data_IF_463813370736
#
_entry.id   IF_463813370736
#
_cell.length_a   1.000
_cell.length_b   1.000
_cell.length_c   1.000
_cell.angle_alpha   90.00
_cell.angle_beta   90.00
_cell.angle_gamma   90.00
#
_symmetry.space_group_name_H-M   'P 1'
#
loop_
_entity.id
_entity.type
_entity.pdbx_description
1 polymer ?
#
# COMPACT_ATOMS: atom_id res chain seq x y z
N UNK A 1 -33.28 10.62 -5.29
CA UNK A 1 -32.84 9.31 -4.89
C UNK A 1 -32.39 8.42 -5.86
N UNK A 2 -30.96 8.52 -6.10
CA UNK A 2 -30.13 7.89 -7.16
C UNK A 2 -29.89 6.24 -6.93
N UNK A 3 -30.86 5.50 -7.76
CA UNK A 3 -30.39 3.73 -6.77
C UNK A 3 -28.94 3.55 -7.72
N UNK A 4 -28.12 3.08 -6.90
CA UNK A 4 -26.84 2.88 -6.54
C UNK A 4 -26.90 1.71 -7.28
N UNK A 5 -26.97 1.10 -8.78
CA UNK A 5 -27.23 0.41 -9.76
C UNK A 5 -25.68 -0.21 -9.85
N UNK A 6 -25.15 -1.34 -9.13
CA UNK A 6 -24.18 -2.43 -8.93
C UNK A 6 -23.56 -2.48 -10.45
N UNK A 7 -22.20 -2.43 -10.55
CA UNK A 7 -21.74 -2.38 -12.24
C UNK A 7 -22.13 -4.05 -12.38
N UNK A 8 -22.20 -4.13 -13.58
CA UNK A 8 -22.69 -6.01 -13.91
C UNK A 8 -20.79 -6.18 -13.84
N UNK A 9 -21.08 -7.44 -13.45
CA UNK A 9 -19.90 -8.24 -13.11
C UNK A 9 -19.08 -8.87 -14.31
N UNK A 10 -18.45 -8.50 -14.59
CA UNK A 10 -17.77 -8.73 -16.20
C UNK A 10 -16.79 -9.85 -15.76
N UNK A 11 -16.49 -10.87 -16.59
CA UNK A 11 -15.17 -11.95 -16.28
C UNK A 11 -14.21 -11.88 -17.19
N UNK A 12 -13.26 -11.85 -16.78
CA UNK A 12 -12.05 -11.29 -16.94
C UNK A 12 -11.32 -13.13 -16.83
N UNK A 13 -10.32 -13.16 -17.72
CA UNK A 13 -9.54 -14.49 -17.57
C UNK A 13 -8.18 -13.52 -17.34
N UNK A 14 -7.72 -13.76 -16.44
CA UNK A 14 -5.87 -13.21 -16.39
C UNK A 14 -5.10 -14.73 -16.27
N UNK A 15 -3.15 -14.66 -17.00
CA UNK A 15 -2.43 -15.18 -16.63
C UNK A 15 -1.83 -14.91 -15.62
N UNK A 16 -1.76 -15.97 -14.47
CA UNK A 16 -1.14 -16.33 -13.41
C UNK A 16 0.18 -17.41 -13.21
N UNK A 17 1.54 -17.27 -12.90
CA UNK A 17 2.06 -18.53 -12.57
C UNK A 17 1.65 -19.05 -11.78
N UNK A 18 1.62 -20.71 -12.20
CA UNK A 18 1.08 -21.56 -11.23
C UNK A 18 1.68 -21.91 -9.94
N UNK A 19 2.53 -21.18 -9.53
CA UNK A 19 2.84 -21.37 -8.20
C UNK A 19 2.28 -20.34 -7.29
N UNK A 20 2.03 -19.13 -7.98
CA UNK A 20 1.36 -18.31 -7.11
C UNK A 20 -0.09 -18.62 -7.03
N UNK A 21 -0.77 -19.54 -8.16
CA UNK A 21 -2.28 -19.84 -8.47
C UNK A 21 -2.28 -20.76 -7.19
N UNK A 22 -0.85 -21.54 -7.01
CA UNK A 22 -1.42 -22.46 -6.06
C UNK A 22 -1.46 -22.50 -4.40
N UNK A 23 -0.31 -21.09 -4.19
CA UNK A 23 -0.42 -20.50 -3.34
C UNK A 23 -1.63 -19.83 -2.37
N UNK A 24 -2.45 -19.28 -3.71
CA UNK A 24 -3.84 -18.37 -3.22
C UNK A 24 -4.59 -19.08 -2.83
N UNK A 25 -4.65 -20.81 -3.68
CA UNK A 25 -5.37 -21.60 -3.26
C UNK A 25 -5.47 -22.43 -1.93
N UNK A 26 -3.92 -22.26 -1.57
CA UNK A 26 -3.77 -23.06 -0.30
C UNK A 26 -4.32 -21.94 0.44
N UNK A 27 -4.25 -20.46 0.71
CA UNK A 27 -4.31 -20.04 1.53
C UNK A 27 -6.12 -19.78 1.62
N UNK A 28 -6.94 -20.06 0.71
CA UNK A 28 -8.13 -20.21 0.42
C UNK A 28 -8.82 -21.31 1.19
N UNK A 29 -7.63 -22.76 0.77
CA UNK A 29 -8.42 -23.90 1.83
C UNK A 29 -7.95 -23.67 3.12
N UNK A 30 -7.10 -23.06 3.65
CA UNK A 30 -7.13 -22.53 4.79
C UNK A 30 -8.00 -21.33 5.57
N UNK A 31 -8.89 -21.22 5.06
CA UNK A 31 -9.79 -19.37 5.27
C UNK A 31 -8.94 -18.62 5.58
N UNK A 32 -7.90 -18.37 5.37
CA UNK A 32 -7.11 -17.31 5.24
C UNK A 32 -7.80 -16.16 4.14
N UNK A 33 -8.18 -16.85 3.26
CA UNK A 33 -9.30 -15.57 2.36
C UNK A 33 -10.92 -16.35 1.90
N UNK A 34 -11.27 -15.61 1.84
CA UNK A 34 -12.80 -15.95 1.24
C UNK A 34 -12.76 -16.56 0.00
N UNK A 35 -12.38 -15.95 -0.74
CA UNK A 35 -12.39 -16.90 -2.29
C UNK A 35 -11.09 -16.15 -3.11
N UNK A 36 -10.30 -16.92 -4.02
CA UNK A 36 -9.15 -15.91 -4.74
C UNK A 36 -9.62 -14.62 -5.30
N UNK A 37 -10.53 -15.02 -6.43
CA UNK A 37 -10.84 -13.93 -7.41
C UNK A 37 -11.69 -12.67 -6.15
N UNK A 38 -12.14 -12.78 -4.75
CA UNK A 38 -12.20 -11.84 -4.02
C UNK A 38 -10.85 -11.37 -3.16
N UNK A 39 -10.01 -11.72 -3.10
CA UNK A 39 -8.79 -11.52 -2.85
C UNK A 39 -8.03 -10.80 -3.58
N UNK A 40 -8.08 -10.89 -5.18
CA UNK A 40 -7.89 -10.25 -6.04
C UNK A 40 -8.16 -9.18 -6.23
N UNK A 41 -9.89 -8.94 -5.64
CA UNK A 41 -10.05 -7.87 -6.71
C UNK A 41 -10.23 -6.95 -5.25
N UNK A 42 -9.88 -7.32 -3.96
CA UNK A 42 -9.04 -6.38 -2.50
C UNK A 42 -7.97 -5.93 -3.12
N UNK A 43 -7.10 -6.31 -3.59
CA UNK A 43 -5.80 -6.27 -3.98
C UNK A 43 -5.65 -4.49 -5.20
N UNK A 44 -6.65 -5.41 -5.91
CA UNK A 44 -7.03 -4.11 -7.35
C UNK A 44 -7.53 -3.05 -6.39
N UNK A 45 -8.56 -2.90 -5.49
CA UNK A 45 -8.93 -1.84 -4.57
C UNK A 45 -8.13 -1.08 -4.45
N UNK A 46 -7.13 -1.52 -3.09
CA UNK A 46 -6.17 -0.81 -2.52
C UNK A 46 -4.88 -0.44 -3.52
N UNK A 47 -4.30 -0.95 -4.66
CA UNK A 47 -3.88 -0.57 -5.49
C UNK A 47 -4.08 0.88 -5.87
N UNK A 48 -5.60 0.82 -6.52
CA UNK A 48 -6.54 2.21 -7.15
C UNK A 48 -6.27 3.45 -6.09
N UNK A 49 -6.67 2.73 -4.40
CA UNK A 49 -7.01 3.57 -3.81
C UNK A 49 -5.24 4.53 -3.23
N UNK A 50 -4.49 3.54 -3.57
CA UNK A 50 -3.19 4.15 -2.90
C UNK A 50 -2.59 5.33 -4.15
N UNK A 51 -3.04 4.86 -5.87
CA UNK A 51 -2.71 5.42 -6.30
C UNK A 51 -3.09 6.56 -6.83
N UNK A 52 -4.15 7.20 -6.15
CA UNK A 52 -5.11 8.03 -5.82
C UNK A 52 -4.71 8.83 -4.99
N UNK A 53 -4.57 8.16 -3.72
CA UNK A 53 -3.26 9.10 -2.78
C UNK A 53 -2.77 9.59 -2.95
N UNK A 54 -1.66 9.16 -3.94
CA UNK A 54 -0.40 9.45 -4.44
C UNK A 54 -0.58 10.39 -5.20
N UNK A 55 -1.53 10.32 -6.13
CA UNK A 55 -2.09 11.48 -7.10
C UNK A 55 -2.12 12.42 -6.37
N UNK A 56 -2.99 12.57 -5.24
CA UNK A 56 -3.54 13.60 -4.24
C UNK A 56 -2.35 14.41 -3.40
N UNK A 57 -1.22 13.49 -3.18
CA UNK A 57 -0.43 13.86 -2.29
C UNK A 57 0.30 15.07 -3.39
N UNK A 58 0.74 14.53 -4.69
CA UNK A 58 1.73 15.12 -6.21
C UNK A 58 1.18 15.90 -5.83
N UNK A 59 -0.19 16.66 -6.13
CA UNK A 59 -1.18 17.05 -5.94
C UNK A 59 -0.72 19.03 -4.83
N UNK A 60 -0.92 18.54 -3.94
CA UNK A 60 -0.78 18.84 -3.01
C UNK A 60 0.31 19.59 -2.38
N UNK A 61 1.88 18.54 -2.33
CA UNK A 61 3.22 19.13 -2.37
C UNK A 61 3.88 18.64 -3.84
N UNK A 62 3.66 19.45 -4.64
CA UNK A 62 4.15 19.72 -5.80
C UNK A 62 5.71 19.89 -5.83
N UNK A 63 6.42 18.81 -5.91
CA UNK A 63 8.18 18.65 -6.14
C UNK A 63 9.12 19.12 -5.28
N UNK A 64 8.37 20.46 -4.36
CA UNK A 64 9.18 20.48 -3.24
C UNK A 64 10.26 19.57 -2.28
N UNK A 65 11.31 19.27 -2.39
CA UNK A 65 12.07 18.14 -1.67
C UNK A 65 11.96 18.62 0.25
N UNK A 66 11.82 17.93 1.13
CA UNK A 66 11.77 18.50 2.56
C UNK A 66 13.47 19.39 2.41
N UNK A 67 13.14 20.56 3.41
CA UNK A 67 14.25 21.20 3.38
C UNK A 67 14.74 20.78 4.83
N UNK A 68 16.01 21.64 5.03
CA UNK A 68 16.40 21.16 6.75
C UNK A 68 15.43 20.45 7.92
N UNK A 69 14.35 22.06 7.82
CA UNK A 69 13.62 21.81 9.49
C UNK A 69 12.94 20.59 9.17
N UNK A 70 12.44 20.03 7.80
CA UNK A 70 11.37 19.10 7.73
C UNK A 70 12.08 17.57 7.60
N UNK A 71 13.38 17.65 7.46
CA UNK A 71 14.54 16.33 7.68
C UNK A 71 14.41 16.21 9.76
N UNK A 72 14.43 17.73 10.37
CA UNK A 72 15.11 17.39 11.40
C UNK A 72 13.80 17.05 12.20
N UNK A 73 12.17 17.36 12.30
CA UNK A 73 11.20 17.00 12.37
C UNK A 73 10.76 15.60 12.38
N UNK A 74 11.44 15.10 10.91
CA UNK A 74 11.27 13.48 10.38
C UNK A 74 12.04 13.07 11.73
N UNK A 75 13.60 13.23 12.25
CA UNK A 75 14.41 12.61 12.69
C UNK A 75 13.79 13.10 14.15
N UNK A 76 12.95 13.75 14.46
CA UNK A 76 12.27 14.07 16.16
C UNK A 76 11.40 12.44 16.00
N UNK A 77 10.42 13.07 15.36
CA UNK A 77 9.31 12.14 15.35
C UNK A 77 9.67 10.68 15.17
N UNK A 78 10.68 10.26 14.08
CA UNK A 78 11.13 8.65 14.07
C UNK A 78 11.86 8.38 15.03
N UNK A 79 12.18 9.39 16.26
CA UNK A 79 13.36 8.68 17.35
C UNK A 79 14.82 8.57 16.76
N UNK A 80 15.08 9.31 15.56
CA UNK A 80 16.29 8.57 15.38
C UNK A 80 17.46 9.53 15.66
N UNK A 81 16.88 10.86 16.23
CA UNK A 81 18.10 11.86 16.38
C UNK A 81 18.30 12.17 17.85
N UNK A 82 19.42 11.03 18.28
CA UNK A 82 19.91 11.50 19.43
C UNK A 82 20.49 10.23 19.73
N UNK A 83 21.55 9.23 19.04
CA UNK A 83 22.66 8.50 19.20
C UNK A 83 23.94 9.04 18.43
N UNK A 84 24.51 9.84 18.20
CA UNK A 84 25.25 10.24 18.03
C UNK A 84 26.59 10.59 19.05
N UNK A 85 26.88 8.91 19.13
CA UNK A 85 27.54 8.29 20.27
C UNK A 85 29.09 9.57 21.04
N UNK A 86 28.19 10.26 22.06
CA UNK A 86 29.78 10.39 22.91
C UNK A 86 30.69 9.23 23.46
N UNK A 87 31.32 8.20 22.93
CA UNK A 87 32.20 7.48 23.35
C UNK A 87 33.35 7.83 22.68
N UNK A 88 33.77 9.24 23.45
CA UNK A 88 34.96 9.51 22.83
C UNK A 88 35.86 8.74 24.25
N UNK A 89 37.00 8.16 24.32
CA UNK A 89 38.36 8.10 24.79
C UNK A 89 38.88 9.00 25.76
N UNK A 90 38.53 8.94 27.22
CA UNK A 90 40.06 9.35 27.83
C UNK A 90 40.13 8.85 29.27
#
# INVERSE_FOLDING_TARGET
MTESRTPPKAKTAITLPQEVLDQLKARETAGEIPSVSGHIQTLLMREQEAAKVDAVLARLFPGERPGAEHLEWAAKALGVGASTGESSAA
#
